data_IF_906617429415
#
_entry.id   IF_906617429415
#
_cell.length_a   1.000
_cell.length_b   1.000
_cell.length_c   1.000
_cell.angle_alpha   90.00
_cell.angle_beta   90.00
_cell.angle_gamma   90.00
#
_symmetry.space_group_name_H-M   'P 1'
#
loop_
_entity.id
_entity.type
_entity.pdbx_description
1 polymer ?
#
# COMPACT_ATOMS: atom_id res chain seq x y z
N UNK A 1 -12.69 5.18 4.36
CA UNK A 1 -11.46 4.60 3.07
C UNK A 1 -10.04 4.77 3.84
N UNK A 2 -9.26 3.95 3.79
CA UNK A 2 -8.22 4.74 4.28
C UNK A 2 -6.60 4.46 2.79
N UNK A 3 -5.90 5.24 3.02
CA UNK A 3 -4.50 5.54 2.51
C UNK A 3 -3.50 5.05 3.34
N UNK A 4 -2.57 4.15 2.45
CA UNK A 4 -1.28 3.72 3.11
C UNK A 4 -0.20 4.49 2.70
N UNK A 5 0.64 5.23 3.27
CA UNK A 5 2.04 5.50 2.72
C UNK A 5 3.08 4.72 3.48
N UNK A 6 3.79 3.93 2.38
CA UNK A 6 4.92 2.96 2.37
C UNK A 6 6.01 3.96 2.19
N UNK A 7 6.97 3.89 2.82
CA UNK A 7 8.36 3.97 2.11
C UNK A 7 9.01 2.79 1.90
N UNK A 8 9.59 3.43 0.47
CA UNK A 8 10.18 2.40 -0.18
C UNK A 8 11.59 2.77 0.01
N UNK A 9 12.50 1.80 0.28
CA UNK A 9 13.92 1.80 0.14
C UNK A 9 14.14 0.67 -0.99
N UNK A 10 15.55 0.60 -1.64
CA UNK A 10 16.18 -0.22 -2.43
C UNK A 10 15.79 -1.56 -1.69
N UNK A 11 15.18 -2.46 -2.01
CA UNK A 11 15.12 -4.00 -2.04
C UNK A 11 13.34 -4.00 -1.97
N UNK A 12 13.08 -5.06 -0.76
CA UNK A 12 11.99 -5.63 -0.60
C UNK A 12 10.48 -4.82 -0.32
N UNK A 13 10.99 -3.29 -0.32
CA UNK A 13 10.04 -2.39 -0.48
C UNK A 13 9.98 -1.46 -1.58
N UNK A 14 9.68 -2.19 -2.70
CA UNK A 14 10.00 -1.59 -3.64
C UNK A 14 8.22 -1.49 -4.22
N UNK A 15 7.75 -0.60 -5.16
CA UNK A 15 6.68 -0.56 -5.79
C UNK A 15 6.30 -1.67 -5.89
N UNK A 16 6.84 -2.39 -7.15
CA UNK A 16 7.17 -3.97 -8.34
C UNK A 16 6.78 -5.05 -7.37
N UNK A 17 7.27 -5.14 -5.94
CA UNK A 17 7.28 -6.02 -4.58
C UNK A 17 5.96 -5.69 -4.15
N UNK A 18 5.87 -4.65 -3.67
CA UNK A 18 4.60 -4.14 -3.06
C UNK A 18 2.64 -4.77 -3.97
N UNK A 19 3.26 -4.21 -5.20
CA UNK A 19 2.03 -4.49 -6.34
C UNK A 19 1.81 -5.74 -6.61
N UNK A 20 2.64 -6.67 -6.64
CA UNK A 20 2.96 -8.28 -6.41
C UNK A 20 2.26 -8.68 -5.08
N UNK A 21 3.04 -8.36 -3.89
CA UNK A 21 1.98 -9.12 -3.12
C UNK A 21 0.73 -8.74 -2.84
N UNK A 22 0.28 -7.63 -3.02
CA UNK A 22 -0.97 -7.22 -3.26
C UNK A 22 -1.68 -7.80 -4.41
N UNK A 23 -1.60 -8.18 -5.67
CA UNK A 23 -1.86 -9.09 -6.38
C UNK A 23 -2.11 -10.21 -6.20
N UNK A 24 -1.33 -10.48 -5.35
CA UNK A 24 -1.21 -11.86 -4.98
C UNK A 24 -2.41 -12.33 -3.82
N UNK A 25 -2.71 -11.67 -3.15
CA UNK A 25 -3.48 -11.34 -2.20
C UNK A 25 -4.74 -11.01 -2.77
N UNK A 26 -4.90 -10.99 -3.75
CA UNK A 26 -6.16 -10.93 -4.82
C UNK A 26 -7.01 -9.12 -4.26
N UNK A 27 -6.16 -8.33 -3.97
CA UNK A 27 -6.49 -7.31 -3.16
C UNK A 27 -6.66 -6.16 -4.25
N UNK A 28 -7.64 -5.71 -4.64
CA UNK A 28 -7.68 -4.42 -6.00
C UNK A 28 -7.28 -3.19 -5.36
N UNK A 29 -6.54 -2.13 -6.00
CA UNK A 29 -5.81 -1.00 -5.82
C UNK A 29 -6.62 0.72 -6.75
N UNK A 30 -7.72 1.15 -5.24
CA UNK A 30 -8.57 2.06 -6.21
C UNK A 30 -7.74 3.09 -6.77
N UNK A 31 -6.78 3.93 -5.76
CA UNK A 31 -5.67 4.44 -6.28
C UNK A 31 -4.67 4.08 -5.91
N UNK A 32 -3.21 4.89 -6.81
CA UNK A 32 -1.74 4.48 -6.57
C UNK A 32 -1.11 5.77 -6.78
N UNK A 33 -0.17 6.59 -6.14
CA UNK A 33 0.51 7.52 -6.40
C UNK A 33 2.10 7.06 -6.43
N UNK A 34 3.16 7.89 -6.20
CA UNK A 34 4.41 7.28 -6.14
C UNK A 34 5.15 8.88 -5.93
N UNK A 35 5.66 9.55 -4.76
CA UNK A 35 6.51 10.53 -5.05
C UNK A 35 7.37 10.54 -4.03
N UNK A 36 9.04 10.43 -4.40
CA UNK A 36 10.20 10.37 -4.44
C UNK A 36 10.17 8.73 -3.98
N UNK A 37 10.44 8.39 -2.59
CA UNK A 37 10.74 7.02 -1.63
C UNK A 37 9.37 6.48 -1.21
N UNK A 38 8.35 7.31 -1.12
CA UNK A 38 7.13 6.94 -0.75
C UNK A 38 5.52 6.39 -1.93
N UNK A 39 5.27 5.51 -1.60
CA UNK A 39 4.22 4.65 -2.27
C UNK A 39 2.78 5.41 -1.17
N UNK A 40 2.05 5.91 -1.88
CA UNK A 40 0.55 6.44 -1.53
C UNK A 40 -0.20 5.07 -2.16
N UNK A 41 -1.17 4.41 -0.99
CA UNK A 41 -1.94 3.73 -1.89
C UNK A 41 -3.48 3.20 -1.25
N UNK A 42 -4.20 3.42 -2.06
CA UNK A 42 -5.45 2.90 -1.45
C UNK A 42 -6.84 1.85 -2.00
N UNK A 43 -6.47 1.17 -1.05
CA UNK A 43 -7.05 -0.17 -1.47
C UNK A 43 -8.39 -0.70 -0.96
N UNK A 44 -9.15 -1.58 -1.63
CA UNK A 44 -10.77 -2.23 -1.24
C UNK A 44 -10.68 -2.42 0.15
N UNK A 45 -9.79 -3.08 0.77
CA UNK A 45 -9.69 -3.84 2.18
C UNK A 45 -8.51 -3.68 2.54
N UNK A 46 -8.41 -2.70 3.62
CA UNK A 46 -7.54 -2.62 4.98
C UNK A 46 -6.90 -3.51 5.73
N UNK A 47 -7.91 -4.55 6.33
CA UNK A 47 -7.58 -5.67 6.87
C UNK A 47 -6.23 -6.38 6.08
N UNK A 48 -6.84 -6.73 4.97
CA UNK A 48 -6.04 -7.32 3.83
C UNK A 48 -4.72 -6.97 3.93
N UNK A 49 -4.83 -5.66 3.07
CA UNK A 49 -3.28 -4.91 2.79
C UNK A 49 -2.65 -4.86 4.19
N UNK A 50 -2.96 -4.29 5.21
CA UNK A 50 -2.41 -4.07 6.19
C UNK A 50 -0.85 -5.61 7.04
N UNK A 51 -1.84 -6.82 6.22
CA UNK A 51 -1.19 -7.66 6.75
C UNK A 51 -0.20 -8.38 5.58
N UNK A 52 -0.41 -7.73 4.46
CA UNK A 52 0.61 -8.38 3.39
C UNK A 52 2.07 -7.13 3.80
N UNK A 53 1.37 -5.77 3.59
CA UNK A 53 2.64 -4.99 4.28
C UNK A 53 3.13 -5.15 5.51
N UNK A 54 2.60 -5.70 6.68
CA UNK A 54 3.28 -6.48 7.61
C UNK A 54 4.35 -7.73 7.78
N UNK A 55 4.01 -8.77 6.57
CA UNK A 55 4.50 -9.85 6.18
C UNK A 55 6.14 -9.43 4.64
N UNK A 56 5.69 -8.60 4.48
CA UNK A 56 6.81 -8.13 3.90
C UNK A 56 7.73 -6.92 4.47
N UNK A 57 7.47 -6.87 6.22
CA UNK A 57 8.23 -5.80 6.87
C UNK A 57 7.96 -4.43 6.36
N UNK A 58 7.63 -4.02 5.70
CA UNK A 58 7.33 -2.49 5.33
C UNK A 58 7.01 -1.57 5.98
N UNK A 59 7.37 -0.45 5.84
CA UNK A 59 7.41 0.80 6.93
C UNK A 59 6.33 1.74 6.39
N UNK A 60 5.24 1.35 7.01
CA UNK A 60 3.98 2.56 6.56
C UNK A 60 3.23 3.23 7.68
N UNK A 61 2.28 3.80 6.93
CA UNK A 61 1.25 5.09 8.15
C UNK A 61 0.01 4.55 7.15
N UNK A 62 -0.67 4.55 8.17
CA UNK A 62 -2.60 4.96 8.01
C UNK A 62 -2.85 6.07 8.10
N UNK A 63 -3.84 6.92 6.59
CA UNK A 63 -4.87 7.64 6.91
C UNK A 63 -6.09 7.31 6.76
N UNK A 64 -6.99 8.41 7.30
CA UNK A 64 -8.42 8.49 7.15
C UNK A 64 -8.57 9.06 6.20
N UNK A 65 -9.18 8.58 4.47
CA UNK A 65 -9.53 9.53 3.63
C UNK A 65 -11.15 9.91 3.36
N UNK A 66 -11.74 10.59 3.44
CA UNK A 66 -12.73 11.35 3.05
C UNK A 66 -12.77 10.99 1.10
N UNK A 67 -13.87 9.64 0.73
CA UNK A 67 -14.09 9.27 -0.40
C UNK A 67 -15.49 10.54 -0.64
N UNK A 68 -14.82 11.81 -1.45
CA UNK A 68 -16.05 12.58 -2.04
C UNK A 68 -16.34 12.00 -3.78
N UNK A 69 -17.60 11.71 -3.63
CA UNK A 69 -18.17 11.08 -5.11
C UNK A 69 -19.00 12.35 -5.65
#
# INVERSE_FOLDING_TARGET
MKEFDIRTSEGANSVAVICDALAKGAINISALSVNGDTVRLVTEDENSTNDILNKLNAKFSVNDILKIR
#
